data_IF_115397568200
#
_entry.id   IF_115397568200
#
_cell.length_a   1.000
_cell.length_b   1.000
_cell.length_c   1.000
_cell.angle_alpha   90.00
_cell.angle_beta   90.00
_cell.angle_gamma   90.00
#
_symmetry.space_group_name_H-M   'P 1'
#
loop_
_entity.id
_entity.type
_entity.pdbx_description
1 polymer ?
#
# COMPACT_ATOMS: atom_id res chain seq x y z
N UNK A 1 7.06 12.87 36.56
CA UNK A 1 7.66 11.47 36.42
C UNK A 1 5.79 11.16 35.35
N UNK A 2 5.92 10.48 35.04
CA UNK A 2 4.29 9.74 33.92
C UNK A 2 4.54 8.01 34.36
N UNK A 3 3.79 7.53 34.98
CA UNK A 3 3.72 6.14 35.22
C UNK A 3 3.19 5.54 33.60
N UNK A 4 3.39 5.09 32.70
CA UNK A 4 2.96 3.95 31.60
C UNK A 4 2.47 2.88 31.96
N UNK A 5 1.42 2.90 31.57
CA UNK A 5 0.75 1.62 32.06
C UNK A 5 1.04 0.84 31.21
N UNK A 6 1.92 -0.58 31.22
CA UNK A 6 2.10 -1.66 29.96
C UNK A 6 0.40 -2.49 30.14
N UNK A 7 0.06 -2.35 28.53
CA UNK A 7 -0.94 -2.94 28.09
C UNK A 7 -0.49 -4.45 28.39
N UNK A 8 -1.34 -5.94 28.33
CA UNK A 8 -0.82 -7.02 28.39
C UNK A 8 -0.79 -7.64 26.57
N UNK A 9 0.35 -8.00 26.72
CA UNK A 9 1.11 -8.79 25.71
C UNK A 9 0.15 -10.32 25.27
N UNK A 10 -1.02 -9.84 24.92
CA UNK A 10 -1.93 -11.02 24.17
C UNK A 10 -1.73 -10.85 22.81
N UNK A 11 -1.05 -10.43 22.19
CA UNK A 11 -0.70 -9.97 20.92
C UNK A 11 -0.52 -12.08 20.46
N UNK A 12 -1.49 -12.74 19.81
CA UNK A 12 -1.48 -13.95 19.37
C UNK A 12 0.39 -13.90 18.24
N UNK A 13 1.19 -15.19 18.78
CA UNK A 13 2.45 -15.66 18.24
C UNK A 13 1.85 -15.78 16.94
N UNK A 14 1.52 -15.27 15.85
CA UNK A 14 1.42 -15.64 14.45
C UNK A 14 1.92 -14.62 13.76
N UNK A 15 3.10 -14.92 13.09
CA UNK A 15 3.84 -13.96 12.00
C UNK A 15 2.62 -13.33 11.05
N UNK A 16 2.11 -11.76 10.80
CA UNK A 16 1.10 -11.51 10.41
C UNK A 16 1.14 -11.77 8.74
N UNK A 17 0.04 -12.60 8.18
CA UNK A 17 -0.02 -13.38 6.88
C UNK A 17 0.07 -12.18 6.24
N UNK A 18 1.28 -12.16 4.85
CA UNK A 18 1.33 -10.90 4.45
C UNK A 18 -0.01 -11.02 3.06
N UNK A 19 -0.96 -10.06 3.06
CA UNK A 19 -2.10 -10.31 2.04
C UNK A 19 -1.48 -9.72 1.08
N UNK A 20 -1.43 -10.64 0.14
CA UNK A 20 -1.61 -9.52 -1.15
C UNK A 20 -2.40 -8.43 -1.48
N UNK A 21 -2.12 -7.19 -2.37
CA UNK A 21 -3.12 -6.30 -2.60
C UNK A 21 -4.25 -6.63 -3.65
N UNK A 22 -4.85 -7.41 -2.72
CA UNK A 22 -6.29 -8.14 -2.95
C UNK A 22 -7.39 -7.57 -2.14
N UNK A 23 -8.93 -8.01 -2.54
CA UNK A 23 -9.78 -7.21 -1.39
C UNK A 23 -9.10 -8.14 -0.17
N UNK A 24 -8.82 -8.92 0.01
CA UNK A 24 -8.18 -9.39 1.78
C UNK A 24 -7.55 -8.23 2.47
N UNK A 25 -6.79 -7.45 1.70
CA UNK A 25 -5.97 -6.36 1.93
C UNK A 25 -6.84 -5.41 2.38
N UNK A 26 -7.67 -4.88 1.44
CA UNK A 26 -8.67 -3.86 1.26
C UNK A 26 -9.07 -4.41 2.48
N UNK A 27 -9.63 -5.74 3.33
CA UNK A 27 -10.82 -6.36 4.33
C UNK A 27 -9.72 -5.76 5.71
N UNK A 28 -8.08 -5.57 5.53
CA UNK A 28 -7.54 -5.25 6.51
C UNK A 28 -8.06 -3.97 7.36
N UNK A 29 -8.50 -2.96 6.34
CA UNK A 29 -9.02 -1.81 6.87
C UNK A 29 -10.50 -1.58 7.73
N UNK A 30 -10.60 -1.99 8.29
CA UNK A 30 -11.86 -2.46 9.35
C UNK A 30 -12.00 -1.33 10.27
N UNK A 31 -13.01 -0.48 10.16
CA UNK A 31 -12.81 0.70 11.39
C UNK A 31 -14.28 0.11 12.01
N UNK A 32 -14.09 1.01 13.27
CA UNK A 32 -15.45 0.85 14.35
C UNK A 32 -16.59 1.81 14.52
N UNK A 33 -16.20 2.93 13.30
CA UNK A 33 -17.43 3.93 13.16
C UNK A 33 -17.98 3.84 11.88
N UNK A 34 -19.21 3.59 11.99
CA UNK A 34 -20.08 3.92 10.42
C UNK A 34 -19.42 5.21 9.61
N UNK A 35 -19.09 6.24 9.81
CA UNK A 35 -18.34 7.60 9.07
C UNK A 35 -17.43 6.77 8.70
N UNK A 36 -15.97 6.08 9.91
CA UNK A 36 -15.00 5.65 9.68
C UNK A 36 -15.37 4.65 8.22
N UNK A 37 -16.02 3.67 8.67
CA UNK A 37 -16.26 2.44 7.59
C UNK A 37 -16.80 3.17 5.87
N UNK A 38 -17.58 4.52 6.12
CA UNK A 38 -17.71 5.26 4.71
C UNK A 38 -16.32 5.82 4.00
N UNK A 39 -15.14 6.62 5.12
CA UNK A 39 -14.36 6.73 4.56
C UNK A 39 -13.52 6.09 4.21
N UNK A 40 -13.39 5.00 4.87
CA UNK A 40 -12.27 4.03 4.54
C UNK A 40 -12.91 3.30 2.95
N UNK A 41 -13.94 2.68 2.82
CA UNK A 41 -14.59 2.43 1.86
C UNK A 41 -14.35 3.33 0.23
N UNK A 42 -14.36 4.68 0.20
CA UNK A 42 -14.30 5.72 -0.31
C UNK A 42 -12.83 6.03 -0.82
N UNK A 43 -12.30 5.56 0.30
CA UNK A 43 -10.19 5.83 0.18
C UNK A 43 -10.08 4.23 -0.80
N UNK A 44 -10.45 2.78 -0.12
CA UNK A 44 -10.80 1.39 -0.76
C UNK A 44 -10.76 1.77 -2.18
N UNK A 45 -11.87 2.46 -2.78
CA UNK A 45 -12.38 2.71 -4.42
C UNK A 45 -11.44 3.69 -5.25
N UNK A 46 -10.96 4.65 -4.14
CA UNK A 46 -10.02 5.73 -5.24
C UNK A 46 -8.59 4.76 -5.63
N UNK A 47 -7.98 4.13 -4.48
CA UNK A 47 -6.76 3.44 -4.50
C UNK A 47 -6.65 2.51 -5.44
N UNK A 48 -7.99 1.28 -5.66
CA UNK A 48 -8.30 0.54 -6.73
C UNK A 48 -8.60 1.10 -7.88
N UNK A 49 -8.95 2.44 -8.41
CA UNK A 49 -9.12 2.87 -9.58
C UNK A 49 -7.85 3.55 -9.96
N UNK A 50 -6.59 4.15 -9.26
CA UNK A 50 -5.42 4.32 -9.15
C UNK A 50 -4.94 3.35 -9.83
N UNK A 51 -4.89 2.42 -8.60
CA UNK A 51 -3.94 0.58 -8.76
C UNK A 51 -4.43 0.62 -10.88
N UNK A 52 -5.45 0.26 -11.05
CA UNK A 52 -5.93 -0.05 -12.51
C UNK A 52 -5.00 1.18 -13.39
N UNK A 53 -4.63 2.42 -13.26
CA UNK A 53 -4.17 2.89 -14.23
C UNK A 53 -2.41 2.62 -14.16
N UNK A 54 -1.90 1.59 -13.36
CA UNK A 54 -0.78 1.60 -13.66
C UNK A 54 -0.66 0.18 -14.75
N UNK A 55 1.00 0.67 -15.92
CA UNK A 55 1.21 -0.74 -16.54
C UNK A 55 1.19 -1.77 -15.67
N UNK A 56 1.44 -2.85 -15.94
CA UNK A 56 1.64 -4.04 -15.57
C UNK A 56 3.76 -4.13 -15.44
N UNK A 57 4.39 -3.29 -15.52
CA UNK A 57 5.75 -2.85 -14.71
C UNK A 57 5.96 -2.03 -13.88
N UNK A 58 4.75 -1.48 -13.41
CA UNK A 58 4.29 -0.22 -12.69
C UNK A 58 4.07 -1.15 -11.45
N UNK A 59 2.89 -1.92 -11.51
CA UNK A 59 2.20 -2.73 -10.85
C UNK A 59 3.26 -3.47 -10.10
N UNK A 60 3.79 -4.26 -10.85
CA UNK A 60 4.99 -5.12 -10.31
C UNK A 60 5.79 -4.34 -9.69
N UNK A 61 6.43 -3.39 -10.44
CA UNK A 61 7.40 -2.43 -9.54
C UNK A 61 7.05 -2.64 -7.87
N UNK A 62 5.49 -1.67 -7.81
CA UNK A 62 4.93 -1.38 -6.44
C UNK A 62 4.71 -2.70 -5.99
N UNK A 63 4.47 -3.55 -6.07
CA UNK A 63 4.26 -4.49 -5.61
C UNK A 63 5.45 -4.98 -4.75
N UNK A 64 6.34 -4.89 -5.83
CA UNK A 64 8.38 -5.60 -5.06
C UNK A 64 8.43 -5.01 -4.00
N UNK A 65 8.72 -3.21 -4.32
CA UNK A 65 8.87 -2.50 -3.50
C UNK A 65 8.10 -2.81 -2.09
N UNK A 66 6.84 -2.26 -2.31
CA UNK A 66 6.32 -1.82 -1.03
C UNK A 66 5.39 -2.79 -0.45
N UNK A 67 5.02 -3.90 -1.50
CA UNK A 67 4.29 -5.18 0.05
C UNK A 67 5.35 -6.36 0.15
N UNK A 68 6.72 -6.52 -0.98
CA UNK A 68 7.10 -7.73 -0.56
C UNK A 68 8.75 -6.93 -0.06
N UNK A 69 8.61 -5.93 0.18
CA UNK A 69 9.69 -4.82 0.88
C UNK A 69 11.33 -4.85 0.45
N UNK A 70 11.14 -5.11 -0.72
CA UNK A 70 12.43 -5.42 -1.64
C UNK A 70 13.56 -4.23 -2.02
N UNK A 71 14.65 -4.72 -1.89
CA UNK A 71 15.20 -3.20 -2.29
C UNK A 71 15.43 -2.90 -3.73
N UNK A 72 15.52 -1.42 -4.10
CA UNK A 72 15.79 -0.80 -5.35
C UNK A 72 16.16 -2.35 -6.37
N UNK A 73 17.41 -2.21 -5.83
CA UNK A 73 18.42 -3.75 -7.27
C UNK A 73 17.48 -5.17 -6.86
N UNK A 74 17.05 -5.24 -5.88
CA UNK A 74 16.40 -6.96 -5.70
C UNK A 74 15.22 -6.51 -6.54
N UNK A 75 14.60 -5.64 -6.76
CA UNK A 75 13.19 -5.50 -7.62
C UNK A 75 13.64 -5.61 -9.25
N UNK A 76 14.35 -4.74 -9.26
CA UNK A 76 15.43 -4.53 -10.81
C UNK A 76 15.58 -6.01 -11.30
N UNK A 77 16.70 -6.56 -10.50
CA UNK A 77 17.22 -7.62 -10.72
C UNK A 77 15.98 -8.98 -11.23
N UNK A 78 14.92 -8.74 -10.14
CA UNK A 78 14.19 -9.87 -10.37
C UNK A 78 12.98 -9.42 -11.59
N UNK A 79 12.73 -8.59 -12.27
CA UNK A 79 12.11 -7.82 -13.50
C UNK A 79 13.33 -8.05 -14.54
N UNK A 80 14.64 -8.30 -14.66
CA UNK A 80 15.18 -8.31 -15.32
C UNK A 80 15.93 -7.03 -16.11
N UNK A 81 15.47 -5.92 -15.31
CA UNK A 81 15.65 -4.66 -15.91
C UNK A 81 16.71 -3.86 -15.50
N UNK A 82 17.33 -2.68 -16.12
CA UNK A 82 18.54 -1.87 -15.48
C UNK A 82 17.27 -1.24 -13.57
N UNK A 83 18.52 -0.78 -12.85
CA UNK A 83 17.89 0.30 -12.10
C UNK A 83 17.05 1.34 -12.01
N UNK A 84 17.91 2.19 -13.34
CA UNK A 84 17.40 3.40 -13.82
C UNK A 84 15.85 3.05 -14.09
N UNK A 85 15.49 1.98 -15.02
CA UNK A 85 14.06 1.46 -15.41
C UNK A 85 13.52 1.29 -14.55
N UNK A 86 13.73 0.28 -13.58
CA UNK A 86 13.35 0.74 -11.98
C UNK A 86 12.41 1.24 -11.56
N UNK A 87 13.57 2.39 -11.39
CA UNK A 87 13.40 3.70 -10.88
C UNK A 87 12.31 4.45 -11.60
N UNK A 88 12.73 4.66 -12.89
CA UNK A 88 11.58 5.13 -13.67
C UNK A 88 9.91 4.56 -13.89
N UNK A 89 9.93 3.17 -13.71
CA UNK A 89 8.26 2.60 -13.26
C UNK A 89 8.44 2.74 -11.88
N UNK A 90 8.89 3.37 -10.82
CA UNK A 90 8.45 3.34 -9.26
C UNK A 90 8.20 4.68 -9.23
N UNK A 91 8.67 5.73 -9.85
CA UNK A 91 8.29 7.01 -10.36
C UNK A 91 7.03 7.20 -10.76
N UNK A 92 6.65 6.90 -11.87
CA UNK A 92 5.48 7.02 -12.59
C UNK A 92 4.81 5.96 -12.41
N UNK A 93 4.57 4.94 -11.31
CA UNK A 93 3.45 3.83 -10.92
C UNK A 93 3.23 5.19 -9.31
N UNK A 94 3.93 5.52 -8.52
CA UNK A 94 3.76 6.43 -7.70
C UNK A 94 2.93 7.27 -8.08
N UNK A 95 3.55 8.35 -8.86
CA UNK A 95 2.61 9.27 -9.57
C UNK A 95 1.07 9.43 -9.68
N UNK A 96 1.13 8.09 -10.41
CA UNK A 96 -0.34 7.81 -10.83
C UNK A 96 -1.23 7.17 -9.35
N UNK A 97 -0.59 6.57 -8.31
CA UNK A 97 -1.25 6.63 -7.38
C UNK A 97 -1.66 7.48 -5.94
N UNK A 98 -0.45 8.82 -6.17
CA UNK A 98 -0.85 10.09 -5.65
C UNK A 98 -1.80 11.10 -6.23
N UNK A 99 -1.55 10.77 -7.73
CA UNK A 99 -2.66 11.61 -8.93
C UNK A 99 -4.60 11.52 -8.37
N UNK A 100 -4.57 9.59 -8.09
CA UNK A 100 -5.18 9.53 -7.99
C UNK A 100 -5.93 9.70 -6.42
N UNK A 101 -5.02 10.03 -5.77
CA UNK A 101 -5.75 10.42 -4.53
C UNK A 101 -5.61 12.17 -3.99
N UNK A 102 -4.92 12.71 -4.88
CA UNK A 102 -5.28 14.53 -5.07
C UNK A 102 -6.38 14.90 -4.82
N UNK A 103 -7.29 14.35 -5.69
CA UNK A 103 -8.74 14.62 -5.41
C UNK A 103 -9.65 14.96 -3.82
N UNK A 104 -8.85 13.66 -3.35
CA UNK A 104 -9.40 12.84 -1.45
C UNK A 104 -8.57 13.84 -1.05
N UNK A 105 -7.36 14.21 -1.15
CA UNK A 105 -6.73 14.96 -0.44
C UNK A 105 -6.67 16.70 -0.16
N UNK A 106 -7.23 17.20 -1.35
CA UNK A 106 -7.60 18.42 -1.46
C UNK A 106 -9.35 18.58 -1.76
N UNK A 107 -10.13 17.74 -0.93
CA UNK A 107 -11.34 17.98 -0.88
C UNK A 107 -11.55 18.30 0.59
N UNK A 108 -10.74 18.72 1.36
CA UNK A 108 -11.24 18.80 3.21
C UNK A 108 -10.29 19.97 3.49
#
# INVERSE_FOLDING_TARGET
MAIYKKIPDSITNAPPERTNFDERFISLLIPQDAQDRLEAQELRQLVHRALQKLTDDEMRTIELRYQHKQSPGQAASRMGISREEMAVFEESGLQKLRNGLEDWHQGR
#
